data_IF_081885847168
#
_entry.id   IF_081885847168
#
_cell.length_a   1.000
_cell.length_b   1.000
_cell.length_c   1.000
_cell.angle_alpha   90.00
_cell.angle_beta   90.00
_cell.angle_gamma   90.00
#
_symmetry.space_group_name_H-M   'P 1'
#
loop_
_entity.id
_entity.type
_entity.pdbx_description
1 polymer ?
#
# COMPACT_ATOMS: atom_id res chain seq x y z
N UNK A 1 -5.71 6.15 8.36
CA UNK A 1 -6.15 5.30 9.25
C UNK A 1 -4.92 4.53 9.83
N UNK A 2 -5.09 4.39 11.46
CA UNK A 2 -3.81 4.20 12.03
C UNK A 2 -3.25 2.85 11.87
N UNK A 3 -2.20 2.60 11.69
CA UNK A 3 -1.39 1.20 12.06
C UNK A 3 -1.42 0.77 13.66
N UNK A 4 -1.55 -0.53 13.57
CA UNK A 4 -1.76 -1.33 14.85
C UNK A 4 -0.38 -1.36 15.20
N UNK A 5 0.25 -1.26 16.08
CA UNK A 5 1.77 -1.67 16.36
C UNK A 5 1.75 -3.20 17.10
N UNK A 6 2.99 -3.63 16.48
CA UNK A 6 3.38 -4.90 17.08
C UNK A 6 4.94 -5.40 17.07
N UNK A 7 5.77 -4.96 18.65
CA UNK A 7 6.64 -5.16 18.67
C UNK A 7 7.27 -3.81 17.64
N UNK A 8 8.54 -4.09 16.63
CA UNK A 8 8.79 -3.20 16.21
C UNK A 8 7.62 -3.16 14.51
N UNK A 9 6.75 -3.84 14.24
CA UNK A 9 6.20 -3.60 13.06
C UNK A 9 4.89 -2.88 13.36
N UNK A 10 4.52 -2.30 11.88
CA UNK A 10 3.10 -1.82 12.21
C UNK A 10 1.72 -2.62 11.05
N UNK A 11 0.94 -2.51 11.19
CA UNK A 11 -0.25 -3.79 10.35
C UNK A 11 -1.39 -3.29 10.41
N UNK A 12 -2.07 -2.92 9.50
CA UNK A 12 -3.52 -2.64 9.33
C UNK A 12 -4.10 -4.20 8.62
N UNK A 13 -5.19 -4.66 8.55
CA UNK A 13 -6.16 -5.72 7.85
C UNK A 13 -7.06 -5.09 7.19
N UNK A 14 -7.32 -5.13 6.02
CA UNK A 14 -8.88 -4.42 5.42
C UNK A 14 -9.07 -5.41 4.49
N UNK A 15 -9.84 -5.39 3.63
CA UNK A 15 -10.43 -6.04 2.55
C UNK A 15 -11.05 -5.42 1.53
N UNK A 16 -10.48 -5.08 0.71
CA UNK A 16 -10.65 -4.90 -0.57
C UNK A 16 -11.22 -5.62 -1.98
N UNK A 17 -11.67 -5.11 -2.46
CA UNK A 17 -12.64 -5.41 -3.52
C UNK A 17 -11.29 -5.50 -4.73
N UNK A 18 -11.19 -6.51 -5.63
CA UNK A 18 -10.67 -6.54 -6.95
C UNK A 18 -10.06 -5.46 -7.31
N UNK A 19 -8.63 -5.41 -8.09
CA UNK A 19 -8.54 -3.59 -8.47
C UNK A 19 -6.92 -3.12 -8.06
N UNK A 20 -6.64 -2.21 -8.65
CA UNK A 20 -5.59 -1.17 -8.55
C UNK A 20 -5.46 -0.08 -7.53
N UNK A 21 -4.60 0.12 -6.56
CA UNK A 21 -5.22 0.53 -5.07
C UNK A 21 -3.23 1.31 -5.63
N UNK A 22 -3.60 2.80 -4.55
CA UNK A 22 -2.63 3.53 -4.78
C UNK A 22 -2.45 4.02 -3.20
N UNK A 23 -1.15 3.31 -2.58
CA UNK A 23 -1.11 4.07 -1.42
C UNK A 23 0.21 4.17 -0.74
N UNK A 24 0.02 5.40 0.40
CA UNK A 24 1.34 5.94 1.52
C UNK A 24 1.53 5.50 2.48
N UNK A 25 2.43 5.61 3.34
CA UNK A 25 2.43 5.61 4.79
C UNK A 25 2.77 6.96 5.46
N UNK A 26 2.07 7.08 6.34
CA UNK A 26 2.88 8.61 7.06
C UNK A 26 3.27 8.21 8.65
N UNK A 27 4.62 8.44 8.07
CA UNK A 27 5.97 8.09 8.94
C UNK A 27 5.99 9.35 9.50
N UNK A 28 5.94 9.79 10.94
CA UNK A 28 5.93 10.81 11.82
C UNK A 28 5.61 12.41 10.90
N UNK A 29 4.24 11.97 10.51
CA UNK A 29 3.85 13.10 9.96
C UNK A 29 4.16 13.43 8.54
N UNK A 30 5.17 12.46 8.00
CA UNK A 30 5.48 12.90 6.46
C UNK A 30 5.43 11.19 5.84
N UNK A 31 5.12 11.82 4.31
CA UNK A 31 4.57 11.06 3.22
C UNK A 31 5.58 10.11 3.13
N UNK A 32 5.30 8.73 3.22
CA UNK A 32 6.76 7.69 2.59
C UNK A 32 5.94 6.53 1.92
N UNK A 33 6.91 5.72 0.97
CA UNK A 33 6.51 4.99 0.28
C UNK A 33 7.41 4.01 0.78
N UNK A 34 7.24 2.36 0.41
CA UNK A 34 7.71 1.15 0.64
C UNK A 34 8.83 0.50 -0.99
N UNK A 35 10.03 1.20 -0.59
CA UNK A 35 10.99 1.47 -1.96
C UNK A 35 10.96 -0.48 -2.18
N UNK A 36 10.79 -1.04 -1.32
CA UNK A 36 11.07 -2.84 -1.73
C UNK A 36 9.60 -3.33 -2.52
N UNK A 37 8.33 -2.50 -2.06
CA UNK A 37 7.61 -2.74 -3.11
C UNK A 37 7.21 -2.17 -4.27
N UNK A 38 6.26 -2.65 -5.17
CA UNK A 38 5.81 -1.70 -6.13
C UNK A 38 5.57 -0.62 -6.24
N UNK A 39 5.62 0.43 -6.78
CA UNK A 39 5.89 1.81 -6.88
C UNK A 39 6.00 2.71 -8.19
N UNK A 40 4.98 3.52 -7.83
CA UNK A 40 5.10 4.42 -9.36
C UNK A 40 5.17 6.23 -9.15
N UNK A 41 5.28 7.21 -10.10
CA UNK A 41 5.65 8.46 -10.04
C UNK A 41 4.62 9.02 -10.61
N UNK A 42 3.59 10.18 -10.40
CA UNK A 42 2.84 10.83 -11.10
C UNK A 42 3.41 12.10 -11.86
N UNK A 43 3.15 12.83 -12.62
CA UNK A 43 3.68 14.05 -13.34
C UNK A 43 4.10 14.99 -12.54
N UNK A 44 3.30 15.14 -11.04
CA UNK A 44 3.72 15.73 -10.07
C UNK A 44 4.88 15.64 -9.34
N UNK A 45 5.61 14.62 -9.59
CA UNK A 45 7.08 13.87 -8.72
C UNK A 45 6.14 13.32 -7.51
N UNK A 46 4.71 13.05 -7.48
CA UNK A 46 4.67 12.17 -6.06
C UNK A 46 4.83 10.65 -6.13
N UNK A 47 5.50 9.98 -5.16
CA UNK A 47 6.04 8.62 -5.06
C UNK A 47 4.82 8.06 -4.41
N UNK A 48 4.51 6.70 -4.87
CA UNK A 48 3.17 6.42 -4.06
C UNK A 48 3.24 3.94 -4.52
N UNK A 49 3.07 3.63 -3.55
CA UNK A 49 2.95 2.55 -3.78
C UNK A 49 2.01 1.88 -4.61
N UNK A 50 2.00 1.04 -5.44
CA UNK A 50 0.75 0.31 -6.17
C UNK A 50 0.30 -1.13 -5.46
N UNK A 51 -0.73 -1.89 -4.87
CA UNK A 51 -1.62 -2.78 -4.50
C UNK A 51 -2.63 -3.25 -5.78
N UNK A 52 -1.63 -4.49 -6.65
CA UNK A 52 -2.50 -4.94 -7.64
C UNK A 52 -3.47 -6.15 -7.08
N UNK A 53 -4.63 -5.97 -6.52
CA UNK A 53 -5.69 -7.16 -5.68
C UNK A 53 -6.06 -7.71 -7.12
N UNK A 54 -5.92 -8.67 -7.47
CA UNK A 54 -6.59 -9.83 -8.86
C UNK A 54 -7.20 -10.50 -7.94
N UNK A 55 -8.78 -10.58 -8.35
CA UNK A 55 -9.66 -11.94 -7.79
C UNK A 55 -8.51 -13.30 -8.37
N UNK A 56 -8.33 -13.82 -7.54
CA UNK A 56 -7.70 -15.14 -7.18
C UNK A 56 -8.51 -15.84 -8.17
N UNK A 57 -8.35 -15.84 -9.38
CA UNK A 57 -9.30 -16.55 -11.00
C UNK A 57 -8.67 -17.88 -10.29
N UNK A 58 -9.43 -18.94 -9.36
CA UNK A 58 -9.62 -20.33 -9.18
C UNK A 58 -9.01 -20.43 -10.70
N UNK A 59 -8.44 -21.11 -11.53
CA UNK A 59 -8.29 -22.00 -12.24
C UNK A 59 -9.34 -22.94 -12.52
N UNK A 60 -10.04 -22.80 -12.84
CA UNK A 60 -11.23 -24.20 -13.49
C UNK A 60 -10.43 -25.44 -14.42
#
# INVERSE_FOLDING_TARGET
MPLQRSGKDFTIMKVLPSGVYQFRFIVDGRWRYAPDLPWAKDDAANTYNILDLQLCSVVK
#
